data_IF_770271937229
#
_entry.id   IF_770271937229
#
_cell.length_a   1.000
_cell.length_b   1.000
_cell.length_c   1.000
_cell.angle_alpha   90.00
_cell.angle_beta   90.00
_cell.angle_gamma   90.00
#
_symmetry.space_group_name_H-M   'P 1'
#
loop_
_entity.id
_entity.type
_entity.pdbx_description
1 polymer ?
#
# COMPACT_ATOMS: atom_id res chain seq x y z
N UNK A 1 -17.52 -14.24 6.03
CA UNK A 1 -16.16 -13.16 6.37
C UNK A 1 -14.93 -14.47 6.26
N UNK A 2 -13.73 -14.34 5.82
CA UNK A 2 -12.99 -15.28 5.89
C UNK A 2 -11.94 -14.83 6.94
N UNK A 3 -11.51 -13.70 6.26
CA UNK A 3 -10.83 -12.57 7.51
C UNK A 3 -11.59 -11.65 7.60
N UNK A 4 -11.63 -11.25 8.59
CA UNK A 4 -12.44 -10.03 9.54
C UNK A 4 -11.69 -9.15 10.39
N UNK A 5 -11.88 -8.22 11.18
CA UNK A 5 -11.35 -7.39 12.46
C UNK A 5 -10.73 -7.83 13.88
N UNK A 6 -11.35 -9.64 13.49
CA UNK A 6 -11.20 -9.92 14.93
C UNK A 6 -9.88 -10.54 14.53
N UNK A 7 -9.13 -11.06 13.70
CA UNK A 7 -7.56 -11.25 13.94
C UNK A 7 -6.45 -9.66 13.81
N UNK A 8 -7.36 -9.35 13.22
CA UNK A 8 -6.29 -7.77 12.75
C UNK A 8 -5.72 -7.79 11.32
N UNK A 9 -5.58 -8.82 10.37
CA UNK A 9 -5.22 -8.88 9.45
C UNK A 9 -5.39 -7.54 8.29
N UNK A 10 -3.83 -7.41 7.49
CA UNK A 10 -4.00 -5.98 6.69
C UNK A 10 -4.73 -5.97 5.89
N UNK A 11 -5.53 -7.12 5.37
CA UNK A 11 -6.79 -6.64 4.61
C UNK A 11 -8.50 -7.07 5.06
N UNK A 12 -9.52 -6.86 5.10
CA UNK A 12 -10.87 -7.86 4.97
C UNK A 12 -11.04 -8.64 3.30
N UNK A 13 -11.02 -9.77 4.36
CA UNK A 13 -11.60 -10.95 3.44
C UNK A 13 -13.17 -11.58 3.15
N UNK A 14 -13.63 -11.02 2.31
CA UNK A 14 -15.23 -11.44 1.74
C UNK A 14 -15.59 -12.93 0.88
N UNK A 15 -15.76 -13.69 1.45
CA UNK A 15 -15.74 -14.98 0.24
C UNK A 15 -17.42 -14.75 -0.46
N UNK A 16 -17.13 -15.13 -1.80
CA UNK A 16 -18.22 -14.68 -2.57
C UNK A 16 -18.25 -15.85 -3.13
N UNK A 17 -17.71 -17.11 -3.92
CA UNK A 17 -18.54 -18.22 -3.80
C UNK A 17 -17.40 -19.25 -3.42
N UNK A 18 -17.10 -20.94 -3.68
CA UNK A 18 -15.67 -21.55 -4.01
C UNK A 18 -14.75 -20.96 -4.63
N UNK A 19 -14.66 -20.41 -5.33
CA UNK A 19 -13.53 -20.54 -6.26
C UNK A 19 -12.93 -18.34 -5.82
N UNK A 20 -13.82 -17.64 -5.53
CA UNK A 20 -13.67 -15.88 -5.79
C UNK A 20 -13.98 -15.49 -4.30
N UNK A 21 -12.64 -14.93 -3.71
CA UNK A 21 -13.05 -13.93 -2.15
C UNK A 21 -12.74 -13.29 -2.41
N UNK A 22 -13.32 -11.87 -2.18
CA UNK A 22 -12.43 -10.42 -2.50
C UNK A 22 -12.01 -10.55 -1.31
N UNK A 23 -10.31 -9.42 -1.39
CA UNK A 23 -9.85 -8.47 -0.58
C UNK A 23 -10.05 -7.08 -0.86
N UNK A 24 -10.55 -6.59 0.25
CA UNK A 24 -10.92 -5.48 0.36
C UNK A 24 -9.75 -4.86 1.54
N UNK A 25 -9.22 -3.36 0.94
CA UNK A 25 -8.73 -2.70 1.71
C UNK A 25 -8.41 -1.58 1.19
N UNK A 26 -8.34 -0.05 2.99
CA UNK A 26 -8.43 1.09 2.10
C UNK A 26 -7.09 1.69 3.64
N UNK A 27 -6.47 2.54 2.39
CA UNK A 27 -5.38 3.71 2.98
C UNK A 27 -5.11 4.26 1.96
N UNK A 28 -4.82 5.82 3.31
CA UNK A 28 -4.31 7.24 3.04
C UNK A 28 -4.13 8.12 4.12
N UNK A 29 -2.94 8.40 3.27
CA UNK A 29 -2.17 9.57 4.30
C UNK A 29 -1.63 11.00 4.25
N UNK A 30 -0.91 11.66 5.05
CA UNK A 30 -0.14 13.24 4.43
C UNK A 30 0.84 13.02 3.90
N UNK A 31 0.87 13.52 2.70
CA UNK A 31 2.45 13.96 2.32
C UNK A 31 3.22 13.64 3.19
N UNK A 32 4.14 12.36 3.16
CA UNK A 32 5.56 12.42 3.37
C UNK A 32 6.78 12.39 3.02
N UNK A 33 6.89 12.78 1.48
CA UNK A 33 7.96 13.58 0.51
C UNK A 33 6.99 14.60 0.03
N UNK A 34 8.11 15.49 -0.86
CA UNK A 34 7.66 16.75 -0.91
C UNK A 34 7.14 16.90 -2.55
N UNK A 35 7.90 15.96 -3.20
CA UNK A 35 7.54 16.00 -4.75
C UNK A 35 6.13 15.14 -5.05
N UNK A 36 5.57 15.89 -5.06
CA UNK A 36 3.63 15.40 -5.21
C UNK A 36 3.47 13.92 -5.80
N UNK A 37 4.62 14.39 -6.99
CA UNK A 37 4.22 12.68 -7.82
C UNK A 37 4.80 11.07 -7.13
N UNK A 38 5.79 11.48 -6.80
CA UNK A 38 6.26 10.65 -5.47
C UNK A 38 5.54 10.51 -4.85
N UNK A 39 5.05 11.13 -3.87
CA UNK A 39 3.93 11.06 -2.90
C UNK A 39 2.50 10.62 -3.15
N UNK A 40 2.22 11.03 -4.60
CA UNK A 40 0.67 9.79 -5.38
C UNK A 40 1.70 8.17 -5.34
N UNK A 41 2.76 8.16 -6.14
CA UNK A 41 2.91 6.91 -6.47
C UNK A 41 3.57 6.09 -5.06
N UNK A 42 3.81 6.78 -3.80
CA UNK A 42 4.21 5.92 -2.64
C UNK A 42 2.76 5.53 -2.23
N UNK A 43 1.81 6.36 -1.84
CA UNK A 43 0.35 6.54 -1.28
C UNK A 43 -0.27 4.77 -2.11
N UNK A 44 -0.45 5.36 -3.67
CA UNK A 44 -1.14 4.03 -4.35
C UNK A 44 -0.01 2.40 -4.09
N UNK A 45 1.02 2.36 -3.41
CA UNK A 45 1.85 1.03 -3.49
C UNK A 45 1.48 1.19 -2.18
N UNK A 46 1.30 1.58 -1.42
CA UNK A 46 1.42 1.36 -0.05
C UNK A 46 -0.78 0.79 -0.07
N UNK A 47 -1.21 1.28 -0.17
CA UNK A 47 -2.56 1.05 -0.38
C UNK A 47 -3.08 -0.12 -1.23
N UNK A 48 -1.75 -0.62 -2.13
CA UNK A 48 -1.93 -1.68 -2.50
C UNK A 48 -1.12 -3.16 -1.81
N UNK A 49 -0.39 -2.38 -0.92
CA UNK A 49 0.35 -3.20 0.11
C UNK A 49 -0.36 -4.45 0.88
N UNK A 50 -1.43 -4.25 1.21
CA UNK A 50 -2.52 -5.42 2.03
C UNK A 50 -2.75 -6.25 1.12
N UNK A 51 -3.21 -6.10 -0.08
CA UNK A 51 -4.04 -7.18 -0.79
C UNK A 51 -2.43 -8.14 -1.15
N UNK A 52 -1.34 -7.64 -1.70
CA UNK A 52 -0.04 -8.06 -1.86
C UNK A 52 0.29 -9.23 -0.32
N UNK A 53 -0.12 -8.42 1.17
CA UNK A 53 0.16 -8.77 1.77
C UNK A 53 -0.71 -10.44 2.33
N UNK A 54 -1.87 -10.66 2.06
CA UNK A 54 -2.64 -11.73 2.45
C UNK A 54 -2.81 -12.73 1.17
N UNK A 55 -1.56 -12.68 0.23
CA UNK A 55 -1.27 -13.33 -1.11
C UNK A 55 -2.68 -12.71 -2.45
N UNK A 56 -3.22 -11.88 -2.03
CA UNK A 56 -4.19 -11.57 -3.08
C UNK A 56 -3.57 -10.90 -4.35
N UNK A 57 -4.56 -10.74 -5.37
CA UNK A 57 -4.31 -10.00 -6.74
C UNK A 57 -5.43 -8.99 -6.84
N UNK A 58 -4.16 -7.63 -6.73
CA UNK A 58 -5.40 -6.63 -7.10
C UNK A 58 -6.24 -6.38 -8.70
N UNK A 59 -7.19 -5.63 -8.27
CA UNK A 59 -8.51 -5.92 -9.51
C UNK A 59 -8.88 -4.64 -9.39
N UNK A 60 -8.90 -3.58 -9.00
CA UNK A 60 -9.64 -2.42 -9.22
C UNK A 60 -8.98 -1.00 -7.68
N UNK A 61 -9.03 -0.41 -8.22
CA UNK A 61 -8.95 0.63 -7.18
C UNK A 61 -10.05 2.28 -7.10
N UNK A 62 -10.42 2.37 -6.16
CA UNK A 62 -10.90 4.15 -5.88
C UNK A 62 -9.86 5.27 -5.42
N UNK A 63 -9.94 5.98 -5.43
CA UNK A 63 -9.31 7.33 -5.44
C UNK A 63 -10.10 7.99 -3.79
N UNK A 64 -9.02 7.96 -2.75
CA UNK A 64 -9.21 8.98 -1.38
C UNK A 64 -8.75 9.54 -1.99
N UNK A 65 -9.46 11.37 -1.79
CA UNK A 65 -8.77 12.35 -1.93
C UNK A 65 -9.27 13.38 -0.73
N UNK A 66 -8.11 14.49 0.08
CA UNK A 66 -9.12 15.41 0.67
C UNK A 66 -7.69 16.21 0.21
N UNK A 67 -8.01 17.21 -0.53
CA UNK A 67 -6.96 18.31 -0.73
C UNK A 67 -7.18 19.69 -0.07
N UNK A 68 -6.40 20.82 0.11
CA UNK A 68 -6.83 22.80 0.71
C UNK A 68 -7.46 22.91 -0.65
N UNK A 69 -8.13 23.97 -0.78
CA UNK A 69 -8.29 24.60 -2.08
C UNK A 69 -7.56 25.35 -2.50
N UNK A 70 -6.30 25.65 -1.94
CA UNK A 70 -5.04 26.58 -2.16
C UNK A 70 -3.78 25.98 -2.67
N UNK A 71 -3.81 24.68 -2.23
CA UNK A 71 -3.03 23.49 -2.84
C UNK A 71 -2.24 23.94 -4.05
N UNK A 72 -3.82 24.32 -5.10
CA UNK A 72 -3.39 24.47 -6.45
C UNK A 72 -3.74 22.67 -7.79
N UNK A 73 -4.29 23.09 -8.88
CA UNK A 73 -5.01 21.70 -9.46
C UNK A 73 -3.57 21.48 -9.75
N UNK A 74 -2.84 22.17 -10.44
CA UNK A 74 -1.16 21.73 -10.79
C UNK A 74 -0.86 20.27 -9.33
N UNK A 75 -0.55 20.85 -8.92
CA UNK A 75 0.06 19.88 -7.31
C UNK A 75 -0.90 18.66 -7.12
N UNK A 76 -2.19 19.08 -7.85
CA UNK A 76 -3.51 17.65 -7.35
C UNK A 76 -3.36 16.77 -8.65
N UNK A 77 -2.84 17.42 -9.97
CA UNK A 77 -2.96 16.91 -10.76
C UNK A 77 -2.35 15.80 -11.17
N UNK A 78 -0.18 16.53 -10.65
CA UNK A 78 0.55 15.62 -10.07
C UNK A 78 0.78 13.96 -9.10
N UNK A 79 -0.01 14.42 -8.29
CA UNK A 79 0.04 13.30 -7.36
C UNK A 79 -0.98 12.72 -7.73
N UNK A 80 -2.29 12.76 -8.03
CA UNK A 80 -3.49 12.02 -9.22
C UNK A 80 -2.09 11.09 -10.50
N UNK A 81 -1.90 11.91 -10.80
CA UNK A 81 -0.47 11.16 -11.94
C UNK A 81 0.53 10.05 -11.70
N UNK A 82 0.94 10.50 -10.22
CA UNK A 82 1.76 9.12 -9.90
C UNK A 82 0.98 8.03 -8.89
N UNK A 83 0.00 8.26 -8.45
CA UNK A 83 -1.51 7.24 -7.98
C UNK A 83 -1.11 6.32 -9.39
N UNK A 84 -2.03 7.35 -10.43
CA UNK A 84 -2.56 6.39 -11.74
C UNK A 84 -1.02 5.59 -12.50
N UNK A 85 0.06 5.97 -12.04
CA UNK A 85 1.19 5.77 -13.00
C UNK A 85 1.81 4.16 -12.06
N UNK A 86 1.29 3.99 -10.52
CA UNK A 86 1.65 2.93 -9.86
C UNK A 86 0.25 2.31 -9.82
N UNK A 87 -0.79 2.31 -10.39
CA UNK A 87 -1.66 1.21 -10.64
C UNK A 87 -1.67 0.59 -11.78
N UNK A 88 -1.07 1.13 -13.05
CA UNK A 88 -0.67 0.84 -13.83
C UNK A 88 0.24 -0.12 -13.77
N UNK A 89 1.15 0.02 -13.07
CA UNK A 89 2.27 -0.98 -12.81
C UNK A 89 1.71 -2.27 -12.12
N UNK A 90 0.53 -1.87 -11.45
CA UNK A 90 0.05 -2.98 -10.93
C UNK A 90 -0.99 -4.02 -11.66
N UNK A 91 -1.04 -3.39 -12.75
CA UNK A 91 -1.81 -3.60 -13.76
C UNK A 91 -3.48 -3.97 -13.54
N UNK A 92 -3.61 -2.30 -13.02
CA UNK A 92 -5.07 -2.23 -12.48
C UNK A 92 -5.74 -0.88 -13.00
N UNK A 93 -6.70 -0.61 -12.89
CA UNK A 93 -7.81 0.34 -13.51
C UNK A 93 -8.08 1.48 -11.57
N UNK A 94 -7.85 2.80 -12.06
CA UNK A 94 -8.42 3.73 -10.87
C UNK A 94 -9.70 3.81 -11.66
N UNK A 95 -10.72 3.25 -11.07
CA UNK A 95 -12.20 3.52 -11.76
C UNK A 95 -13.20 4.82 -11.32
N UNK A 96 -12.70 5.86 -10.38
CA UNK A 96 -13.22 6.73 -9.74
C UNK A 96 -12.93 7.16 -8.39
N UNK A 97 -13.40 7.47 -7.45
CA UNK A 97 -13.63 7.80 -6.27
C UNK A 97 -13.73 9.10 -5.77
N UNK A 98 -13.25 10.02 -4.80
CA UNK A 98 -14.23 10.61 -4.06
C UNK A 98 -13.24 11.67 -3.61
N UNK A 99 -13.59 13.02 -3.60
CA UNK A 99 -12.47 14.50 -3.24
C UNK A 99 -13.31 14.71 -2.59
N UNK A 100 -12.47 15.34 -0.96
CA UNK A 100 -13.51 16.32 -0.19
C UNK A 100 -12.48 17.65 0.13
N UNK A 101 -12.78 18.87 0.71
CA UNK A 101 -11.77 19.92 0.92
C UNK A 101 -11.35 19.31 2.32
N UNK A 102 -10.13 19.95 2.50
CA UNK A 102 -9.08 19.30 4.17
C UNK A 102 -8.20 20.92 4.40
N UNK A 103 -8.10 21.64 5.26
CA UNK A 103 -6.59 21.80 5.26
C UNK A 103 -5.27 21.06 4.93
N UNK A 104 -5.30 20.20 5.59
CA UNK A 104 -4.26 18.75 5.43
C UNK A 104 -4.80 17.94 4.08
N UNK A 105 -3.34 17.73 2.94
CA UNK A 105 -3.78 17.25 1.81
C UNK A 105 -3.27 15.57 2.44
N UNK A 106 -4.39 14.82 1.35
CA UNK A 106 -4.82 13.52 2.45
C UNK A 106 -4.82 12.94 0.74
N UNK A 107 -3.87 11.72 0.94
CA UNK A 107 -4.19 10.93 -0.20
C UNK A 107 -4.06 8.96 -0.48
N UNK A 108 -4.90 8.59 -1.12
CA UNK A 108 -4.50 6.82 -1.35
C UNK A 108 -5.91 6.09 -1.58
N UNK A 109 -6.05 5.09 -1.76
CA UNK A 109 -7.09 4.53 -2.95
C UNK A 109 -7.58 3.28 -1.59
N UNK A 110 -8.96 3.40 -1.87
CA UNK A 110 -9.67 1.57 -1.50
C UNK A 110 -9.26 0.84 -2.74
N UNK A 111 -8.79 -0.68 -2.58
CA UNK A 111 -8.65 -1.30 -3.20
C UNK A 111 -9.07 -2.34 -3.13
N UNK A 112 -9.74 -2.72 -4.21
CA UNK A 112 -10.42 -4.38 -4.71
C UNK A 112 -9.33 -5.08 -5.04
N UNK A 113 -9.12 -6.16 -4.46
CA UNK A 113 -8.10 -7.52 -4.90
C UNK A 113 -9.18 -8.62 -4.75
N UNK A 114 -8.90 -9.59 -5.65
CA UNK A 114 -9.25 -10.94 -5.24
C UNK A 114 -8.02 -12.19 -4.66
N UNK A 115 -8.82 -13.42 -3.97
CA UNK A 115 -8.26 -14.34 -3.64
C UNK A 115 -8.84 -15.70 -4.04
N UNK A 116 -8.18 -17.11 -3.98
CA UNK A 116 -9.04 -18.45 -4.11
C UNK A 116 -9.52 -18.33 -2.14
N UNK A 117 -10.15 -18.66 -2.22
CA UNK A 117 -10.87 -19.41 -0.75
C UNK A 117 -9.91 -20.23 -0.08
N UNK A 118 -9.70 -20.20 0.86
CA UNK A 118 -8.22 -21.08 1.27
C UNK A 118 -6.96 -20.71 0.98
N UNK A 119 -6.17 -19.95 -0.31
CA UNK A 119 -4.92 -19.82 -0.53
C UNK A 119 -4.91 -18.34 0.18
N UNK A 120 -5.45 -17.54 0.63
CA UNK A 120 -5.17 -16.28 1.83
C UNK A 120 -4.25 -16.85 2.41
N UNK A 121 -3.10 -15.49 3.01
CA UNK A 121 -2.58 -15.71 3.80
C UNK A 121 -2.69 -14.91 5.01
N UNK A 122 -2.45 -15.26 6.07
CA UNK A 122 -2.54 -14.53 7.68
C UNK A 122 -1.15 -14.03 8.37
N UNK A 123 -1.02 -12.85 8.95
CA UNK A 123 -0.40 -12.41 10.13
C UNK A 123 -0.31 -13.65 11.47
N UNK A 124 -1.36 -14.44 11.28
CA UNK A 124 -1.77 -15.25 12.78
C UNK A 124 -1.48 -16.48 12.57
N UNK A 125 -0.79 -17.22 11.71
CA UNK A 125 -0.61 -18.50 11.54
C UNK A 125 1.10 -18.89 11.40
N UNK A 126 1.56 -17.98 12.25
CA UNK A 126 3.27 -17.98 12.38
C UNK A 126 3.32 -19.30 13.31
N UNK A 127 4.61 -19.95 12.82
CA UNK A 127 5.03 -21.54 13.74
C UNK A 127 6.31 -21.28 14.14
N UNK A 128 6.68 -21.83 15.64
CA UNK A 128 8.09 -22.44 15.61
C UNK A 128 8.99 -23.05 14.54
N UNK A 129 10.03 -22.54 14.65
CA UNK A 129 11.07 -22.75 13.76
C UNK A 129 10.69 -22.25 12.10
N UNK A 130 9.80 -21.24 11.86
CA UNK A 130 9.78 -20.05 11.12
C UNK A 130 11.26 -19.40 11.05
N UNK A 131 11.19 -18.98 9.46
CA UNK A 131 12.24 -17.90 9.73
C UNK A 131 12.02 -16.26 9.41
N UNK A 132 12.50 -15.57 9.70
CA UNK A 132 11.75 -14.41 9.55
C UNK A 132 12.41 -13.96 7.90
N UNK A 133 11.57 -13.69 7.20
CA UNK A 133 12.47 -12.52 5.94
C UNK A 133 11.78 -10.85 5.93
N UNK A 134 12.54 -9.99 5.45
CA UNK A 134 12.14 -8.61 4.82
C UNK A 134 12.35 -8.77 3.53
N UNK A 135 11.78 -7.80 2.91
CA UNK A 135 12.02 -8.09 1.35
C UNK A 135 11.81 -6.38 1.09
N UNK A 136 12.11 -5.57 2.07
CA UNK A 136 12.44 -4.07 1.61
C UNK A 136 12.97 -3.44 3.03
N UNK A 137 13.97 -2.62 2.55
CA UNK A 137 14.64 -1.73 3.54
C UNK A 137 13.85 -1.05 4.52
N UNK A 138 14.38 -1.65 5.93
CA UNK A 138 13.59 -0.30 6.79
C UNK A 138 14.06 1.28 6.67
N UNK A 139 13.64 2.02 7.78
CA UNK A 139 14.25 3.73 8.18
C UNK A 139 13.84 4.33 7.51
N UNK A 140 12.68 4.05 6.40
CA UNK A 140 12.23 5.16 5.63
C UNK A 140 11.67 6.53 6.57
N UNK A 141 10.58 6.22 7.33
CA UNK A 141 10.31 7.76 8.25
C UNK A 141 11.63 8.09 8.74
N UNK A 142 12.85 7.48 9.48
CA UNK A 142 14.05 8.26 9.64
C UNK A 142 14.44 9.34 8.87
N UNK A 143 14.70 8.68 7.35
CA UNK A 143 15.10 9.51 6.58
C UNK A 143 13.87 10.48 5.91
N UNK A 144 13.18 10.53 5.90
CA UNK A 144 11.91 11.65 5.70
C UNK A 144 11.76 12.45 6.69
N UNK A 145 11.73 12.17 7.98
CA UNK A 145 12.16 12.96 9.13
C UNK A 145 12.98 13.95 9.22
N UNK A 146 14.26 13.27 8.82
CA UNK A 146 15.35 14.25 8.09
C UNK A 146 15.23 14.93 7.09
N UNK A 147 14.54 14.56 6.44
CA UNK A 147 14.57 15.33 4.79
C UNK A 147 13.26 16.39 5.33
N UNK A 148 12.46 16.26 5.99
CA UNK A 148 11.58 17.54 6.83
C UNK A 148 12.06 18.20 7.06
N UNK A 149 13.27 18.16 7.72
CA UNK A 149 14.19 18.55 8.61
C UNK A 149 14.97 19.66 7.64
N UNK A 150 15.24 19.54 6.49
CA UNK A 150 16.60 19.56 5.84
C UNK A 150 18.12 19.34 5.94
N UNK A 151 17.91 17.81 6.79
CA UNK A 151 18.97 17.28 7.39
C UNK A 151 19.48 15.72 6.59
N UNK A 152 18.88 15.77 5.56
CA UNK A 152 19.12 14.17 4.34
C UNK A 152 20.07 14.37 3.88
N UNK A 153 20.41 13.56 3.16
CA UNK A 153 21.52 13.43 2.01
C UNK A 153 20.15 13.49 0.72
N UNK A 154 20.10 13.69 -0.42
CA UNK A 154 19.52 13.77 -1.73
C UNK A 154 19.40 12.27 -1.83
N UNK A 155 20.80 11.40 -1.96
CA UNK A 155 20.47 9.90 -2.39
C UNK A 155 19.90 8.97 -1.26
N UNK A 156 19.65 9.40 -0.15
CA UNK A 156 18.74 8.63 0.80
C UNK A 156 17.60 8.69 1.03
N UNK A 157 16.93 10.01 0.31
CA UNK A 157 15.65 10.50 0.27
C UNK A 157 15.57 9.66 -1.19
N UNK A 158 16.19 10.10 -2.17
CA UNK A 158 15.94 9.00 -3.47
C UNK A 158 15.71 7.82 -3.40
N UNK A 159 16.71 6.56 -2.37
CA UNK A 159 16.45 5.41 -2.47
C UNK A 159 15.44 4.96 -1.58
N UNK A 160 14.99 5.70 -0.45
CA UNK A 160 13.82 5.55 0.64
C UNK A 160 12.59 5.77 -0.50
N UNK A 161 12.15 7.04 -1.08
CA UNK A 161 11.36 6.90 -2.51
C UNK A 161 11.16 5.80 -2.81
N UNK A 162 12.34 5.32 -3.44
CA UNK A 162 12.13 4.62 -4.63
C UNK A 162 12.14 3.09 -3.74
N UNK A 163 12.55 2.75 -2.92
CA UNK A 163 11.74 1.55 -1.61
C UNK A 163 10.21 1.63 -0.98
N UNK A 164 9.65 2.84 -0.75
CA UNK A 164 8.17 2.68 -0.43
C UNK A 164 7.57 2.72 -1.85
N UNK A 165 7.65 3.37 -2.98
CA UNK A 165 6.73 3.41 -4.03
C UNK A 165 6.61 2.02 -5.03
N UNK A 166 8.00 0.90 -4.52
CA UNK A 166 8.24 -0.38 -5.02
C UNK A 166 6.98 -1.05 -4.40
N UNK A 167 6.46 -1.98 -5.90
CA UNK A 167 5.18 -2.72 -5.59
C UNK A 167 5.68 -3.99 -4.69
N UNK A 168 4.73 -4.25 -3.84
CA UNK A 168 4.79 -5.74 -3.06
C UNK A 168 4.84 -6.71 -3.96
N UNK A 169 4.15 -6.95 -4.88
CA UNK A 169 3.82 -7.73 -6.10
C UNK A 169 4.79 -8.76 -6.51
N UNK A 170 6.46 -8.94 -6.27
CA UNK A 170 6.55 -9.91 -6.59
C UNK A 170 7.79 -10.65 -5.12
N UNK A 171 7.35 -9.72 -3.83
CA UNK A 171 7.66 -10.51 -2.27
C UNK A 171 6.11 -11.57 -2.63
N UNK A 172 5.01 -10.89 -2.55
CA UNK A 172 3.95 -11.98 -2.57
C UNK A 172 3.99 -12.70 -3.85
N UNK A 173 4.62 -12.81 -5.18
CA UNK A 173 4.56 -13.80 -5.73
C UNK A 173 5.24 -15.03 -5.64
N UNK A 174 6.29 -14.43 -4.96
CA UNK A 174 7.43 -15.69 -4.39
C UNK A 174 7.02 -16.26 -2.73
N UNK A 175 5.87 -15.39 -1.99
CA UNK A 175 5.69 -15.76 -0.48
C UNK A 175 4.50 -16.78 -1.30
N UNK A 176 3.81 -16.69 -2.20
CA UNK A 176 2.63 -17.60 -2.48
C UNK A 176 3.38 -18.95 -2.89
N UNK A 177 4.39 -18.54 -3.96
CA UNK A 177 4.64 -19.80 -4.82
C UNK A 177 5.65 -20.93 -3.53
N UNK A 178 6.54 -20.01 -2.83
CA UNK A 178 6.70 -20.99 -1.37
C UNK A 178 5.78 -21.51 -0.32
N UNK A 179 4.58 -20.63 -0.40
CA UNK A 179 3.89 -21.34 0.55
C UNK A 179 4.23 -21.29 2.09
N UNK A 180 4.30 -19.77 2.44
CA UNK A 180 4.41 -19.28 3.94
C UNK A 180 3.50 -19.80 4.58
N UNK A 181 3.88 -19.74 6.35
CA UNK A 181 2.73 -20.28 6.96
C UNK A 181 1.91 -18.73 7.51
N UNK A 182 2.56 -17.69 7.10
CA UNK A 182 2.32 -16.39 7.81
C UNK A 182 2.91 -15.12 7.18
N UNK A 183 2.44 -13.77 6.66
CA UNK A 183 2.73 -12.41 6.17
C UNK A 183 2.12 -11.74 6.69
N UNK A 184 2.99 -10.52 6.99
CA UNK A 184 2.10 -9.45 7.01
C UNK A 184 3.28 -8.31 6.29
N UNK A 185 2.65 -6.91 6.12
CA UNK A 185 3.65 -5.77 5.60
C UNK A 185 4.28 -5.03 7.06
N UNK A 186 5.46 -4.38 6.72
CA UNK A 186 5.98 -3.58 7.48
C UNK A 186 5.27 -2.28 7.45
N UNK A 187 4.55 -1.18 7.95
CA UNK A 187 4.15 -0.12 7.86
C UNK A 187 4.33 0.86 8.90
N UNK A 188 3.81 1.75 9.28
CA UNK A 188 3.92 2.97 10.48
C UNK A 188 3.95 2.67 11.90
N UNK A 189 3.83 1.32 12.10
CA UNK A 189 3.66 0.64 13.48
C UNK A 189 5.52 0.49 13.86
N UNK A 190 6.25 0.31 12.55
CA UNK A 190 7.41 -0.05 12.91
C UNK A 190 8.02 -1.65 12.69
N UNK A 191 9.07 -2.33 13.04
CA UNK A 191 9.30 -3.64 13.13
C UNK A 191 9.58 -4.08 14.30
#
# INVERSE_FOLDING_TARGET
MLVGHETGDDAAIYRIDERVALVLTTDFFAPIVDDPFDYGQIAAANALSDVYAVGGTPLTALNIAAFPRDLGPDVIAKILEGGQKKAEEAGILIIGGHTIDDNEPKYGLAVTGVVTPGKQITNANAQPGDVLIITKAIGSGIITTAAKAGNAKHESVKHAVQSMATLNKGASDAMVEVGVNSATDVTGFGF
#
